data_IF_426929298143
#
_entry.id   IF_426929298143
#
_cell.length_a   1.000
_cell.length_b   1.000
_cell.length_c   1.000
_cell.angle_alpha   90.00
_cell.angle_beta   90.00
_cell.angle_gamma   90.00
#
_symmetry.space_group_name_H-M   'P 1'
#
loop_
_entity.id
_entity.type
_entity.pdbx_description
1 polymer ?
#
# COMPACT_ATOMS: atom_id res chain seq x y z
N UNK A 1 -54.19 -8.31 -30.60
CA UNK A 1 -53.44 -9.05 -29.51
C UNK A 1 -51.84 -8.49 -29.77
N UNK A 2 -51.52 -7.48 -29.15
CA UNK A 2 -49.70 -6.80 -29.58
C UNK A 2 -48.67 -7.73 -28.20
N UNK A 3 -47.96 -8.45 -28.51
CA UNK A 3 -46.73 -8.91 -27.36
C UNK A 3 -45.53 -7.91 -27.89
N UNK A 4 -45.42 -7.09 -27.01
CA UNK A 4 -44.12 -6.41 -26.62
C UNK A 4 -42.54 -7.28 -26.59
N UNK A 5 -42.16 -7.28 -27.00
CA UNK A 5 -40.56 -8.24 -27.18
C UNK A 5 -39.79 -7.25 -26.29
N UNK A 6 -39.45 -7.38 -24.86
CA UNK A 6 -38.45 -6.39 -24.23
C UNK A 6 -37.47 -7.07 -24.67
N UNK A 7 -36.71 -6.47 -25.39
CA UNK A 7 -34.81 -7.05 -25.45
C UNK A 7 -34.12 -5.94 -24.24
N UNK A 8 -33.88 -6.78 -23.41
CA UNK A 8 -32.84 -6.93 -22.48
C UNK A 8 -31.45 -6.31 -22.99
N UNK A 9 -31.08 -5.22 -23.45
CA UNK A 9 -29.86 -4.70 -23.64
C UNK A 9 -28.51 -5.23 -22.48
N UNK A 10 -28.43 -6.31 -22.31
CA UNK A 10 -27.33 -6.49 -20.85
C UNK A 10 -26.08 -5.50 -21.75
N UNK A 11 -25.64 -4.38 -20.90
CA UNK A 11 -24.50 -3.71 -21.09
C UNK A 11 -23.26 -4.66 -20.25
N UNK A 12 -22.59 -5.23 -20.77
CA UNK A 12 -21.62 -5.85 -19.87
C UNK A 12 -20.13 -4.53 -19.85
N UNK A 13 -20.23 -3.84 -19.36
CA UNK A 13 -19.43 -2.93 -19.29
C UNK A 13 -17.94 -4.16 -19.38
N UNK A 14 -17.02 -4.55 -19.48
CA UNK A 14 -16.08 -5.05 -19.44
C UNK A 14 -14.96 -4.23 -19.13
N UNK A 15 -15.14 -4.11 -17.81
CA UNK A 15 -13.70 -3.82 -16.80
C UNK A 15 -12.42 -4.77 -17.53
N UNK A 16 -11.56 -3.99 -18.36
CA UNK A 16 -10.61 -4.60 -18.02
C UNK A 16 -9.40 -4.60 -17.17
N UNK A 17 -9.51 -6.00 -16.69
CA UNK A 17 -8.38 -5.94 -15.62
C UNK A 17 -7.22 -6.21 -16.09
N UNK A 18 -6.65 -5.11 -16.20
CA UNK A 18 -5.45 -4.33 -16.36
C UNK A 18 -4.73 -5.20 -15.41
N UNK A 19 -4.11 -6.24 -15.67
CA UNK A 19 -3.48 -6.96 -14.30
C UNK A 19 -2.85 -8.21 -14.41
N UNK A 20 -3.38 -9.21 -15.44
CA UNK A 20 -2.75 -10.58 -15.08
C UNK A 20 -1.11 -10.42 -15.68
N UNK A 21 -0.14 -10.10 -14.08
CA UNK A 21 0.56 -10.22 -14.28
C UNK A 21 1.10 -11.77 -14.96
N UNK A 22 1.99 -11.99 -15.61
CA UNK A 22 2.62 -13.24 -16.11
C UNK A 22 3.72 -13.86 -15.15
N UNK A 23 3.44 -13.93 -13.72
CA UNK A 23 3.97 -14.35 -13.06
C UNK A 23 5.22 -13.78 -12.57
N UNK A 24 5.98 -12.88 -13.18
CA UNK A 24 7.40 -12.15 -12.69
C UNK A 24 7.29 -11.10 -11.89
N UNK A 25 6.26 -10.53 -11.36
CA UNK A 25 6.06 -9.58 -10.24
C UNK A 25 6.46 -10.46 -9.05
N UNK A 26 7.40 -9.15 -8.78
CA UNK A 26 8.23 -9.72 -7.32
C UNK A 26 8.42 -8.47 -6.43
N UNK A 27 7.71 -8.78 -4.90
CA UNK A 27 8.37 -7.94 -4.06
C UNK A 27 9.17 -8.71 -2.77
N UNK A 28 9.99 -8.73 -1.85
CA UNK A 28 11.05 -9.15 -1.26
C UNK A 28 11.36 -7.73 -0.42
N UNK A 29 11.51 -8.09 1.02
CA UNK A 29 11.99 -7.51 2.02
C UNK A 29 12.50 -7.96 3.13
N UNK A 30 13.73 -7.73 3.81
CA UNK A 30 14.01 -8.05 5.35
C UNK A 30 13.13 -7.10 6.31
N UNK A 31 12.53 -7.58 6.93
CA UNK A 31 11.77 -6.67 7.93
C UNK A 31 11.72 -7.48 9.17
N UNK A 32 12.95 -6.15 9.71
CA UNK A 32 13.37 -6.84 10.81
C UNK A 32 14.47 -7.94 11.15
N UNK A 33 15.41 -8.23 9.84
CA UNK A 33 15.67 -9.77 9.33
C UNK A 33 14.85 -10.53 9.10
N UNK A 34 13.57 -10.39 9.20
CA UNK A 34 12.72 -11.70 8.69
C UNK A 34 12.16 -11.56 7.08
N UNK A 35 12.31 -12.35 5.85
CA UNK A 35 11.70 -12.50 4.77
C UNK A 35 10.63 -11.73 4.77
N UNK A 36 10.15 -11.03 3.81
CA UNK A 36 8.59 -10.81 3.52
C UNK A 36 8.74 -10.64 1.76
N UNK A 37 8.34 -11.70 1.47
CA UNK A 37 7.67 -12.00 -0.20
C UNK A 37 6.06 -11.85 -0.50
N UNK A 38 6.06 -11.49 -1.36
CA UNK A 38 4.37 -11.25 -1.92
C UNK A 38 4.82 -10.74 -3.35
N UNK A 39 3.70 -10.94 -4.16
CA UNK A 39 3.19 -10.44 -5.49
C UNK A 39 2.69 -8.92 -5.33
N UNK A 40 3.35 -7.90 -5.94
CA UNK A 40 3.07 -6.61 -5.19
C UNK A 40 1.91 -6.20 -6.79
N UNK A 41 0.86 -5.73 -6.43
CA UNK A 41 0.21 -4.73 -6.77
C UNK A 41 0.26 -3.41 -6.99
N UNK A 42 0.00 -2.89 -8.16
CA UNK A 42 -0.16 -1.62 -8.37
C UNK A 42 -2.07 -1.05 -8.06
N UNK A 43 -1.95 -0.26 -6.97
CA UNK A 43 -3.78 0.37 -6.75
C UNK A 43 -3.62 1.97 -7.45
N UNK A 44 -4.71 2.34 -8.32
CA UNK A 44 -4.58 3.64 -8.70
C UNK A 44 -5.79 4.37 -8.21
N UNK A 45 -5.85 5.45 -7.36
CA UNK A 45 -6.73 5.98 -7.11
C UNK A 45 -6.93 7.55 -7.31
N UNK A 46 -7.15 7.85 -8.80
CA UNK A 46 -7.37 8.88 -9.34
C UNK A 46 -5.99 9.13 -9.73
N UNK A 47 -5.77 10.73 -9.34
CA UNK A 47 -3.60 10.95 -9.91
C UNK A 47 -3.00 10.51 -8.77
N UNK A 48 -3.42 9.30 -8.10
CA UNK A 48 -2.77 8.96 -7.08
C UNK A 48 -2.42 7.48 -6.86
N UNK A 49 -1.26 6.75 -7.19
CA UNK A 49 -1.07 5.20 -7.21
C UNK A 49 -0.33 5.14 -6.03
N UNK A 50 -0.47 3.79 -5.84
CA UNK A 50 0.77 2.78 -4.37
C UNK A 50 0.59 1.20 -5.18
N UNK A 51 1.99 0.94 -4.84
CA UNK A 51 2.43 -0.25 -5.11
C UNK A 51 1.93 -1.17 -3.21
N UNK A 52 1.23 -2.30 -3.73
CA UNK A 52 0.89 -3.06 -2.66
C UNK A 52 1.34 -4.31 -2.43
N UNK A 53 1.53 -4.98 -1.43
CA UNK A 53 1.93 -6.34 -1.37
C UNK A 53 1.33 -6.48 -0.14
N UNK A 54 0.57 -7.75 -0.02
CA UNK A 54 -0.34 -8.30 1.27
C UNK A 54 0.04 -9.83 1.08
N UNK A 55 0.12 -10.21 2.27
CA UNK A 55 0.19 -11.72 2.44
C UNK A 55 -1.12 -12.52 3.73
N UNK A 56 -1.34 -13.70 3.32
CA UNK A 56 -2.69 -14.05 4.05
C UNK A 56 -2.91 -14.45 5.40
N UNK A 57 -1.41 -14.97 6.06
CA UNK A 57 -1.36 -14.99 7.04
C UNK A 57 0.14 -15.27 7.86
N UNK A 58 0.67 -14.44 8.48
CA UNK A 58 -0.42 -13.39 9.24
C UNK A 58 -0.82 -12.25 8.14
N UNK A 59 -1.32 -11.43 8.58
CA UNK A 59 -2.18 -10.57 7.68
C UNK A 59 -0.71 -9.20 7.77
N UNK A 60 -0.36 -9.19 6.75
CA UNK A 60 0.69 -8.69 6.83
C UNK A 60 0.99 -7.69 5.50
N UNK A 61 0.85 -6.33 5.03
CA UNK A 61 0.72 -5.31 4.26
C UNK A 61 2.00 -4.50 3.99
N UNK A 62 2.41 -4.12 3.10
CA UNK A 62 3.51 -3.32 2.68
C UNK A 62 3.29 -2.45 1.48
N UNK A 63 2.68 -1.30 1.28
CA UNK A 63 2.47 -0.32 0.95
C UNK A 63 3.68 0.44 0.78
N UNK A 64 3.93 0.99 -0.93
CA UNK A 64 5.09 2.33 -1.09
C UNK A 64 3.96 3.07 -2.22
N UNK A 65 4.08 4.13 -1.62
CA UNK A 65 3.67 5.23 -2.62
C UNK A 65 4.62 5.92 -3.37
N UNK A 66 4.53 6.45 -4.64
CA UNK A 66 5.73 6.96 -5.37
C UNK A 66 5.23 8.27 -6.46
N UNK A 67 5.47 9.29 -6.28
CA UNK A 67 4.98 9.99 -6.86
C UNK A 67 6.16 11.10 -7.38
N UNK A 68 6.16 11.82 -8.71
CA UNK A 68 7.06 12.88 -9.30
C UNK A 68 6.66 14.30 -8.62
N UNK A 69 6.98 15.34 -9.19
CA UNK A 69 6.88 16.66 -8.17
C UNK A 69 5.40 17.02 -8.60
N UNK A 70 5.16 17.03 -9.80
CA UNK A 70 3.59 17.33 -10.36
C UNK A 70 2.84 16.12 -9.89
N UNK A 71 2.79 15.34 -8.99
CA UNK A 71 1.99 14.55 -8.71
C UNK A 71 1.50 13.39 -9.75
N UNK A 72 2.33 13.18 -10.52
CA UNK A 72 2.02 12.06 -11.91
C UNK A 72 2.79 11.11 -11.64
N UNK A 73 2.81 10.13 -12.33
CA UNK A 73 3.31 8.59 -12.45
C UNK A 73 4.85 8.65 -12.67
N UNK A 74 5.46 7.71 -12.29
CA UNK A 74 7.10 7.95 -12.54
C UNK A 74 7.07 7.34 -14.28
N UNK A 75 7.95 8.30 -14.53
CA UNK A 75 8.64 8.53 -15.70
C UNK A 75 10.17 8.22 -16.15
N UNK A 76 10.56 8.55 -15.08
CA UNK A 76 12.54 7.96 -15.40
C UNK A 76 12.65 7.24 -13.95
N UNK A 77 13.93 6.44 -14.53
CA UNK A 77 14.68 6.23 -13.87
C UNK A 77 15.68 7.10 -13.08
N UNK A 78 16.18 6.88 -11.56
CA UNK A 78 16.39 7.59 -10.44
C UNK A 78 16.02 7.54 -9.01
N UNK A 79 16.52 8.20 -8.03
CA UNK A 79 16.81 8.23 -6.84
C UNK A 79 15.31 8.82 -6.50
N UNK A 80 14.14 8.59 -5.64
CA UNK A 80 13.05 9.41 -4.50
C UNK A 80 13.37 9.31 -3.56
N UNK A 81 13.45 10.48 -2.88
CA UNK A 81 13.23 10.76 -1.58
C UNK A 81 12.06 10.04 -0.65
N UNK A 82 12.28 9.12 0.17
CA UNK A 82 11.76 8.49 1.31
C UNK A 82 10.96 9.56 2.04
N UNK A 83 10.00 9.97 2.33
CA UNK A 83 9.36 11.14 3.11
C UNK A 83 8.18 10.21 4.20
N UNK A 84 7.52 11.73 5.14
CA UNK A 84 6.44 11.12 5.88
C UNK A 84 5.74 10.43 5.48
N UNK A 85 4.43 9.20 5.32
CA UNK A 85 4.03 8.82 5.12
C UNK A 85 2.84 9.31 5.13
N UNK A 86 2.17 9.99 6.66
CA UNK A 86 1.42 10.71 6.69
C UNK A 86 0.88 11.59 6.20
N UNK A 87 1.75 12.46 5.88
CA UNK A 87 1.69 13.51 4.28
C UNK A 87 3.14 13.38 3.44
N UNK A 88 2.92 12.47 2.71
CA UNK A 88 4.03 12.31 1.73
C UNK A 88 4.01 13.59 0.62
N UNK A 89 2.91 14.52 0.46
CA UNK A 89 2.39 15.45 -1.02
C UNK A 89 2.32 17.10 -0.10
N UNK A 90 3.50 16.79 1.36
CA UNK A 90 3.39 18.48 1.72
C UNK A 90 4.07 19.52 1.05
N UNK A 91 4.09 20.28 0.89
CA UNK A 91 4.80 21.79 0.12
C UNK A 91 6.32 21.44 0.71
N UNK A 92 6.66 21.31 2.00
CA UNK A 92 7.88 21.55 2.38
C UNK A 92 8.79 19.67 1.78
N UNK A 93 8.17 18.82 1.96
CA UNK A 93 8.77 17.45 1.35
C UNK A 93 9.17 17.66 -0.17
N UNK A 94 8.09 18.49 -1.13
CA UNK A 94 8.05 18.43 -2.43
C UNK A 94 9.13 19.77 -2.81
N UNK A 95 8.87 20.69 -1.95
CA UNK A 95 10.50 21.69 -1.71
C UNK A 95 11.61 21.44 -1.90
N UNK A 96 12.12 20.34 -0.65
CA UNK A 96 13.48 19.79 -0.19
C UNK A 96 13.88 18.85 -1.33
N UNK A 97 12.89 17.68 -1.66
CA UNK A 97 13.07 17.34 -3.28
C UNK A 97 13.64 17.61 -4.25
N UNK A 98 12.76 19.01 -4.77
CA UNK A 98 13.01 19.53 -5.46
C UNK A 98 14.01 20.77 -5.92
N UNK A 99 14.65 21.43 -4.76
CA UNK A 99 15.43 22.08 -4.60
C UNK A 99 16.81 21.69 -4.85
N UNK A 100 17.13 20.50 -4.50
CA UNK A 100 18.45 19.38 -4.28
C UNK A 100 18.78 19.12 -5.43
N UNK A 101 17.72 18.98 -6.82
CA UNK A 101 18.06 18.51 -7.86
C UNK A 101 18.44 17.02 -7.86
N UNK A 102 18.60 16.79 -6.87
CA UNK A 102 19.45 15.17 -6.49
C UNK A 102 17.56 13.63 -7.03
N UNK A 103 17.27 14.51 -6.82
CA UNK A 103 15.83 13.22 -6.34
C UNK A 103 14.65 13.46 -7.92
N UNK A 104 14.14 12.45 -8.47
CA UNK A 104 12.89 12.23 -9.66
C UNK A 104 12.09 12.54 -8.78
N UNK A 105 11.60 12.98 -7.51
CA UNK A 105 10.53 12.70 -7.09
C UNK A 105 10.76 12.26 -5.21
N UNK A 106 9.45 11.71 -5.12
CA UNK A 106 9.27 11.23 -3.54
C UNK A 106 8.88 10.25 -3.07
N UNK A 107 8.74 9.36 -2.30
CA UNK A 107 8.27 8.57 -2.14
C UNK A 107 8.24 8.05 -0.42
N UNK A 108 6.87 7.30 -0.52
CA UNK A 108 6.38 7.06 1.18
C UNK A 108 6.36 5.08 1.18
N UNK A 109 6.15 5.13 2.62
CA UNK A 109 6.48 3.61 2.74
C UNK A 109 5.66 3.61 4.49
N UNK A 110 5.12 2.20 4.18
CA UNK A 110 3.81 2.32 5.15
C UNK A 110 4.11 0.50 5.50
N UNK A 111 4.18 0.25 6.50
CA UNK A 111 4.23 -1.16 6.42
C UNK A 111 3.25 -1.46 7.68
N UNK A 112 2.13 -2.87 7.69
CA UNK A 112 1.53 -2.84 8.83
C UNK A 112 1.35 -4.57 8.78
N UNK A 113 1.13 -5.09 10.03
CA UNK A 113 1.03 -6.58 11.03
C UNK A 113 0.19 -6.44 11.62
N UNK A 114 -0.69 -7.82 11.80
CA UNK A 114 -1.06 -7.85 12.70
C UNK A 114 -0.35 -8.93 13.47
N UNK A 115 -0.52 -8.42 14.75
CA UNK A 115 0.70 -8.94 15.88
C UNK A 115 0.23 -9.94 16.81
N UNK A 116 -1.39 -9.91 16.98
CA UNK A 116 -2.46 -10.73 18.00
C UNK A 116 -3.79 -11.06 17.49
N UNK A 117 -3.74 -12.01 18.04
CA UNK A 117 -5.64 -12.40 17.86
C UNK A 117 -5.86 -13.03 18.64
N UNK A 118 -7.31 -13.37 19.33
CA UNK A 118 -8.17 -12.39 18.42
C UNK A 118 -8.65 -11.75 19.10
N UNK A 119 -7.70 -10.34 19.67
CA UNK A 119 -7.86 -9.07 19.71
C UNK A 119 -7.68 -8.19 18.60
N UNK A 120 -7.26 -8.98 17.80
CA UNK A 120 -6.48 -7.70 16.46
C UNK A 120 -5.93 -6.72 17.37
N UNK A 121 -4.42 -6.86 17.14
CA UNK A 121 -3.33 -5.77 17.62
C UNK A 121 -2.91 -5.55 16.10
N UNK A 122 -2.06 -4.42 15.95
CA UNK A 122 -1.38 -4.22 14.88
C UNK A 122 -0.23 -3.40 14.54
N UNK A 123 1.20 -4.13 13.99
CA UNK A 123 1.77 -3.24 14.03
C UNK A 123 2.57 -2.32 13.11
N UNK A 124 2.07 -1.08 13.38
CA UNK A 124 2.16 -0.24 12.09
C UNK A 124 3.51 0.85 12.09
N UNK A 125 4.50 0.58 10.85
CA UNK A 125 5.45 1.25 10.44
C UNK A 125 4.77 2.39 9.50
N UNK A 126 5.85 3.56 9.82
CA UNK A 126 5.37 4.85 8.57
C UNK A 126 7.00 5.17 8.83
N UNK A 127 7.03 5.76 7.19
CA UNK A 127 8.15 6.40 6.88
C UNK A 127 8.42 7.41 7.10
N UNK A 128 9.46 8.09 7.62
CA UNK A 128 9.98 9.53 8.08
C UNK A 128 11.13 10.04 6.91
N UNK A 129 10.93 11.70 7.25
CA UNK A 129 12.12 12.78 6.72
C UNK A 129 13.17 12.32 7.16
N UNK A 130 13.77 10.72 6.71
CA UNK A 130 15.51 10.47 7.44
C UNK A 130 16.32 10.80 6.33
N UNK A 131 16.01 11.08 5.26
CA UNK A 131 16.90 11.05 3.61
C UNK A 131 17.10 10.28 3.18
N UNK A 132 16.15 8.67 3.14
CA UNK A 132 16.64 7.66 2.39
C UNK A 132 15.98 7.69 1.42
N UNK A 133 16.34 6.79 0.77
CA UNK A 133 16.08 6.48 -0.71
C UNK A 133 15.26 5.12 -1.02
N UNK A 134 14.26 5.55 -2.37
CA UNK A 134 13.97 4.49 -2.77
C UNK A 134 14.83 4.41 -4.86
N UNK A 135 15.61 3.30 -4.74
CA UNK A 135 16.23 3.90 -6.41
C UNK A 135 15.32 2.88 -7.46
N UNK A 136 14.85 3.87 -8.64
CA UNK A 136 14.02 3.38 -9.35
C UNK A 136 14.78 2.72 -10.96
N UNK A 137 14.58 1.59 -10.98
CA UNK A 137 15.08 1.86 -12.23
C UNK A 137 14.38 0.91 -13.27
N UNK A 138 14.02 1.86 -14.76
CA UNK A 138 12.91 1.44 -15.85
C UNK A 138 13.83 0.53 -16.81
N UNK A 139 13.54 -0.84 -17.16
CA UNK A 139 14.14 -1.60 -17.52
C UNK A 139 13.33 -2.04 -19.42
N UNK A 140 14.79 -2.04 -20.34
CA UNK A 140 13.91 -2.30 -21.80
C UNK A 140 13.03 -3.20 -21.46
N UNK A 141 12.68 -4.19 -21.21
CA UNK A 141 11.71 -5.15 -20.98
C UNK A 141 10.64 -4.50 -20.26
N UNK A 142 10.00 -3.58 -19.90
CA UNK A 142 8.86 -2.85 -19.74
C UNK A 142 8.59 -3.40 -17.89
N UNK A 143 9.46 -3.89 -17.55
CA UNK A 143 9.17 -3.81 -15.80
C UNK A 143 10.42 -2.71 -15.70
N UNK A 144 9.87 -2.77 -14.00
CA UNK A 144 10.12 -1.52 -13.04
C UNK A 144 10.90 -2.14 -11.64
N UNK A 145 12.01 -1.82 -11.82
CA UNK A 145 12.94 -1.78 -10.30
C UNK A 145 13.03 -0.94 -9.27
N UNK A 146 12.26 -1.59 -7.87
CA UNK A 146 12.78 -0.31 -7.19
C UNK A 146 13.57 -1.44 -6.42
N UNK A 147 14.55 -0.26 -5.47
CA UNK A 147 15.33 -1.22 -4.35
C UNK A 147 15.57 0.10 -3.22
N UNK A 148 15.40 -0.50 -2.11
CA UNK A 148 15.56 0.50 -0.68
C UNK A 148 15.98 -0.42 0.61
N UNK A 149 16.52 0.57 1.11
CA UNK A 149 16.67 0.15 2.79
C UNK A 149 15.57 1.67 3.64
N UNK A 150 15.21 1.16 4.38
CA UNK A 150 15.04 2.35 5.12
C UNK A 150 14.41 1.75 6.93
N UNK A 151 14.11 2.70 7.55
CA UNK A 151 14.05 2.63 9.16
C UNK A 151 12.16 3.44 9.07
N UNK A 152 11.40 2.61 9.48
CA UNK A 152 10.03 2.96 9.67
C UNK A 152 9.98 3.11 11.43
N UNK A 153 9.20 4.30 11.60
CA UNK A 153 8.57 4.86 13.05
C UNK A 153 7.20 4.00 12.98
N UNK A 154 7.44 3.04 14.18
CA UNK A 154 6.83 1.94 14.38
C UNK A 154 5.61 2.07 15.53
N UNK A 155 5.11 1.97 15.77
CA UNK A 155 3.66 2.19 16.42
C UNK A 155 2.88 0.99 16.29
N UNK A 156 1.98 0.54 17.71
CA UNK A 156 1.16 -0.15 18.20
C UNK A 156 -0.16 0.18 18.08
N UNK A 157 -1.08 -0.45 17.53
CA UNK A 157 -2.77 -0.29 17.34
C UNK A 157 -3.70 -1.30 18.19
N UNK A 158 -4.84 -1.18 19.14
CA UNK A 158 -5.33 -2.26 19.62
C UNK A 158 -6.68 -2.05 19.90
N UNK A 159 -7.65 -2.71 19.52
CA UNK A 159 -9.08 -2.90 19.44
C UNK A 159 -9.10 -1.77 20.05
N UNK A 160 -10.40 -0.72 20.33
CA UNK A 160 -11.35 -0.48 21.25
C UNK A 160 -12.17 -1.30 22.02
N UNK A 161 -12.37 -1.09 23.65
CA UNK A 161 -13.20 -2.48 24.49
C UNK A 161 -14.54 -2.06 24.00
N UNK A 162 -15.15 -0.88 24.00
CA UNK A 162 -16.25 -0.79 22.79
C UNK A 162 -17.15 -1.42 21.66
N UNK A 163 -15.67 -1.57 20.79
CA UNK A 163 -15.82 -2.44 19.94
C UNK A 163 -16.34 -4.07 20.47
N UNK A 164 -15.68 -4.44 21.20
CA UNK A 164 -15.77 -5.99 21.69
C UNK A 164 -17.16 -5.85 22.72
N UNK A 165 -17.73 -4.68 23.42
CA UNK A 165 -18.74 -4.95 24.40
C UNK A 165 -20.06 -4.77 23.36
N UNK A 166 -19.97 -4.46 22.30
CA UNK A 166 -20.69 -4.79 21.27
C UNK A 166 -21.39 -5.73 20.77
N UNK A 167 -20.47 -7.19 21.03
CA UNK A 167 -20.51 -8.13 20.49
C UNK A 167 -20.00 -8.55 19.43
N UNK A 168 -18.98 -7.69 18.83
CA UNK A 168 -18.20 -7.44 17.70
C UNK A 168 -19.11 -7.23 16.44
N UNK A 169 -20.05 -6.61 16.69
CA UNK A 169 -21.03 -6.13 15.13
C UNK A 169 -19.72 -5.01 14.39
N UNK A 170 -18.92 -4.21 15.11
CA UNK A 170 -17.78 -3.34 14.21
C UNK A 170 -17.38 -4.48 13.09
N UNK A 171 -16.59 -5.69 13.86
CA UNK A 171 -15.64 -6.40 12.88
C UNK A 171 -16.07 -7.02 11.90
N UNK A 172 -17.90 -7.60 12.06
CA UNK A 172 -18.87 -7.93 10.98
C UNK A 172 -18.94 -6.41 10.28
N UNK A 173 -19.25 -5.69 10.09
CA UNK A 173 -19.48 -4.61 9.18
C UNK A 173 -17.46 -4.50 8.35
N UNK A 174 -16.82 -4.38 9.19
CA UNK A 174 -15.42 -4.11 8.73
C UNK A 174 -14.98 -5.25 7.76
N UNK A 175 -15.47 -6.21 8.21
CA UNK A 175 -15.33 -7.76 7.77
C UNK A 175 -16.23 -7.66 6.17
N UNK A 176 -17.78 -7.50 6.34
CA UNK A 176 -18.46 -7.39 5.06
C UNK A 176 -18.09 -6.15 4.00
N UNK A 177 -17.11 -5.31 4.64
CA UNK A 177 -17.04 -3.98 3.59
C UNK A 177 -15.42 -4.11 2.96
N UNK A 178 -14.89 -5.17 3.71
CA UNK A 178 -13.64 -5.97 3.23
C UNK A 178 -14.09 -6.67 1.65
N UNK A 179 -15.15 -7.39 2.07
CA UNK A 179 -15.45 -8.86 1.87
C UNK A 179 -16.11 -8.19 0.14
N UNK A 180 -16.82 -6.98 0.49
CA UNK A 180 -17.57 -6.22 -0.77
C UNK A 180 -16.83 -5.68 -1.83
N UNK A 181 -15.71 -5.22 -1.23
CA UNK A 181 -14.50 -4.32 -1.72
C UNK A 181 -13.80 -5.30 -2.78
N UNK A 182 -13.48 -6.20 -1.75
CA UNK A 182 -12.72 -7.51 -2.67
C UNK A 182 -13.31 -8.17 -3.35
N UNK A 183 -14.78 -8.54 -2.96
CA UNK A 183 -15.44 -8.68 -4.23
C UNK A 183 -16.17 -8.15 -5.68
N UNK A 184 -16.00 -6.80 -5.42
CA UNK A 184 -16.30 -5.58 -6.62
C UNK A 184 -14.92 -5.53 -7.52
N UNK A 185 -13.79 -5.20 -6.50
CA UNK A 185 -12.15 -5.32 -6.91
C UNK A 185 -10.91 -6.36 -7.24
N UNK A 186 -11.61 -7.52 -6.57
CA UNK A 186 -10.99 -8.55 -7.14
C UNK A 186 -9.67 -8.41 -6.05
N UNK A 187 -9.08 -7.24 -5.24
CA UNK A 187 -8.29 -6.94 -4.46
C UNK A 187 -8.44 -7.11 -2.51
N UNK A 188 -7.95 -7.71 -1.90
CA UNK A 188 -8.25 -7.56 -0.37
C UNK A 188 -8.12 -6.24 -0.01
N UNK A 189 -8.82 -5.45 0.66
CA UNK A 189 -8.49 -4.03 1.20
C UNK A 189 -7.11 -4.49 1.96
N UNK A 190 -6.29 -3.27 2.02
CA UNK A 190 -4.97 -3.10 2.87
C UNK A 190 -5.47 -2.84 4.11
N UNK A 191 -4.97 -3.93 5.27
CA UNK A 191 -5.06 -3.85 6.46
C UNK A 191 -4.67 -2.17 7.22
N UNK A 192 -5.54 -1.33 7.70
CA UNK A 192 -5.62 -0.29 8.01
C UNK A 192 -6.01 -0.11 9.55
N UNK A 193 -5.56 -0.02 10.60
CA UNK A 193 -5.57 0.10 11.46
C UNK A 193 -6.34 1.57 12.03
N UNK A 194 -6.19 2.36 11.14
CA UNK A 194 -5.92 3.77 11.46
C UNK A 194 -7.46 4.57 10.94
N UNK A 195 -8.05 4.78 12.23
CA UNK A 195 -9.66 5.22 11.76
C UNK A 195 -10.38 4.55 12.48
N UNK A 196 -10.08 3.03 11.72
CA UNK A 196 -11.69 2.07 12.22
C UNK A 196 -11.47 1.16 13.57
N UNK A 197 -12.05 1.89 14.75
CA UNK A 197 -12.21 1.25 15.81
C UNK A 197 -10.97 0.70 16.78
N UNK A 198 -9.55 1.03 16.47
CA UNK A 198 -8.58 0.93 16.99
C UNK A 198 -8.11 2.01 17.61
N UNK A 199 -7.28 1.88 18.53
CA UNK A 199 -6.46 2.80 19.32
C UNK A 199 -5.10 2.39 19.32
N UNK A 200 -4.40 3.85 19.03
CA UNK A 200 -2.95 3.85 18.84
C UNK A 200 -2.18 3.84 20.30
N UNK A 201 -1.46 2.73 20.90
CA UNK A 201 -0.56 2.87 22.05
C UNK A 201 0.42 4.20 22.35
N UNK A 202 0.86 4.15 23.43
CA UNK A 202 2.06 5.02 23.55
C UNK A 202 3.59 4.38 23.52
N UNK A 203 3.45 2.84 23.23
CA UNK A 203 4.59 2.35 22.68
C UNK A 203 5.08 2.35 21.32
N UNK A 204 6.10 2.82 21.40
CA UNK A 204 6.53 2.88 20.14
C UNK A 204 8.22 2.17 19.89
N UNK A 205 8.45 1.91 18.55
CA UNK A 205 9.84 0.99 18.42
C UNK A 205 10.48 1.67 16.80
N UNK A 206 11.25 0.79 16.13
CA UNK A 206 11.44 1.10 14.90
C UNK A 206 10.70 -0.15 14.29
N UNK A 207 11.05 -0.45 12.88
CA UNK A 207 10.84 -1.42 12.36
C UNK A 207 12.03 -1.02 10.49
N UNK A 208 13.17 -1.95 10.64
CA UNK A 208 13.95 -1.80 9.95
C UNK A 208 13.10 -2.41 8.29
N UNK A 209 13.62 -1.91 7.64
CA UNK A 209 13.09 -2.71 6.01
C UNK A 209 14.83 -2.59 5.24
N UNK A 210 15.47 -3.99 5.17
CA UNK A 210 16.57 -3.95 4.54
C UNK A 210 16.28 -5.04 3.22
N UNK A 211 17.19 -4.65 1.97
CA UNK A 211 17.17 -5.65 0.82
C UNK A 211 15.69 -5.44 0.39
N UNK A 212 14.97 -4.24 0.23
CA UNK A 212 14.09 -4.06 -0.21
C UNK A 212 14.11 -4.14 -1.62
N UNK A 213 13.44 -4.83 -2.72
CA UNK A 213 13.08 -4.77 -3.61
C UNK A 213 11.78 -5.29 -4.01
N UNK A 214 11.42 -4.56 -5.48
CA UNK A 214 10.17 -4.83 -6.00
C UNK A 214 10.56 -4.80 -7.90
N UNK A 215 9.99 -5.44 -8.23
CA UNK A 215 9.83 -5.93 -9.57
C UNK A 215 8.20 -6.01 -10.41
N UNK A 216 7.97 -4.96 -11.20
CA UNK A 216 6.51 -5.31 -11.38
C UNK A 216 6.19 -4.28 -12.77
N UNK A 217 5.46 -4.61 -13.91
CA UNK A 217 5.38 -3.75 -14.50
C UNK A 217 4.05 -2.23 -13.87
N UNK A 218 4.15 -1.30 -14.53
CA UNK A 218 3.95 -0.12 -13.65
C UNK A 218 2.61 0.13 -15.15
N UNK A 219 2.30 -0.45 -16.36
CA UNK A 219 1.55 -0.17 -16.81
C UNK A 219 0.04 -0.75 -16.93
#
# INVERSE_FOLDING_TARGET
MKYYLFIAILITTSYTLQGQDDGTSTMTVLVDGKEYKTEPRRIRLGTYGYITGNTISPDKSLRIWLGTYDGTDIKESGSYLIVDAYHPDTEENIEKAYSSGKYKGIAAIKYVEETKTPRMEYHVGMSDNRGETIEVTMGDDGYTEFTFNCTLNGTYWKEKTMTTALGGVGRIVDKMENKAVTGATGFEQDIDPEGNGYKKQKLTDQIVLTEGKVRMRLK
#
